data_IF_906378536718
#
_entry.id   IF_906378536718
#
_cell.length_a   1.000
_cell.length_b   1.000
_cell.length_c   1.000
_cell.angle_alpha   90.00
_cell.angle_beta   90.00
_cell.angle_gamma   90.00
#
_symmetry.space_group_name_H-M   'P 1'
#
loop_
_entity.id
_entity.type
_entity.pdbx_description
1 polymer ?
#
# COMPACT_ATOMS: atom_id res chain seq x y z
N UNK A 1 12.66 -25.78 10.66
CA UNK A 1 12.75 -25.71 9.88
C UNK A 1 11.46 -25.67 8.37
N UNK A 2 10.51 -24.75 8.65
CA UNK A 2 8.89 -25.46 7.53
C UNK A 2 9.93 -24.41 6.15
N UNK A 3 10.10 -25.74 4.83
CA UNK A 3 10.95 -25.21 4.08
C UNK A 3 10.02 -24.70 3.05
N UNK A 4 9.16 -24.83 2.79
CA UNK A 4 8.31 -23.85 1.74
C UNK A 4 6.74 -23.91 2.22
N UNK A 5 6.07 -22.57 2.43
CA UNK A 5 4.63 -22.28 2.51
C UNK A 5 4.27 -22.07 0.97
N UNK A 6 3.33 -22.83 1.13
CA UNK A 6 2.63 -22.79 -0.29
C UNK A 6 2.30 -21.10 -0.51
N UNK A 7 2.32 -20.49 -1.74
CA UNK A 7 2.38 -19.16 -1.56
C UNK A 7 1.67 -19.06 -3.43
N UNK A 8 0.80 -17.88 -3.33
CA UNK A 8 -0.24 -17.86 -4.83
C UNK A 8 0.93 -17.02 -5.66
N UNK A 9 0.75 -16.84 -7.08
CA UNK A 9 0.84 -16.27 -7.81
C UNK A 9 1.30 -14.55 -7.59
N UNK A 10 2.61 -14.31 -7.60
CA UNK A 10 2.87 -12.72 -7.03
C UNK A 10 2.78 -12.18 -5.41
N UNK A 11 3.25 -13.49 -5.07
CA UNK A 11 3.83 -13.55 -3.33
C UNK A 11 5.08 -14.18 -3.15
N UNK A 12 6.32 -13.53 -2.63
CA UNK A 12 7.40 -14.40 -2.26
C UNK A 12 7.34 -14.22 -1.13
N UNK A 13 7.69 -15.99 -0.15
CA UNK A 13 7.51 -15.84 1.13
C UNK A 13 9.37 -15.68 1.47
N UNK A 14 9.44 -14.96 2.23
CA UNK A 14 11.04 -14.25 2.69
C UNK A 14 11.57 -15.32 3.65
N UNK A 15 10.60 -15.82 4.11
CA UNK A 15 11.34 -16.83 5.41
C UNK A 15 10.84 -16.69 6.76
N UNK A 16 11.16 -16.99 8.06
CA UNK A 16 10.37 -16.89 9.63
C UNK A 16 11.55 -16.39 9.96
N UNK A 17 11.41 -15.85 11.17
CA UNK A 17 12.07 -14.92 12.31
C UNK A 17 11.31 -15.45 13.82
N UNK A 18 12.48 -16.45 14.40
CA UNK A 18 11.81 -16.16 15.61
C UNK A 18 11.94 -14.62 16.51
N UNK A 19 10.86 -13.88 16.80
CA UNK A 19 11.12 -12.75 17.57
C UNK A 19 10.54 -12.64 18.92
N UNK A 20 10.08 -13.03 20.09
CA UNK A 20 9.25 -13.01 20.75
C UNK A 20 8.38 -14.53 21.72
N UNK A 21 8.06 -13.94 23.00
CA UNK A 21 6.91 -15.34 23.59
C UNK A 21 5.60 -14.13 23.46
N UNK A 22 4.37 -15.36 23.00
CA UNK A 22 3.18 -14.43 23.65
C UNK A 22 2.80 -14.64 24.97
N UNK A 23 2.28 -13.15 25.32
CA UNK A 23 2.17 -12.98 26.75
C UNK A 23 0.56 -14.48 27.08
N UNK A 24 -0.09 -14.35 26.34
CA UNK A 24 -1.36 -14.85 26.62
C UNK A 24 -1.25 -16.93 26.40
N UNK A 25 -0.25 -17.30 25.35
CA UNK A 25 -0.01 -18.44 25.61
C UNK A 25 1.50 -19.10 26.04
N UNK A 26 2.21 -18.43 26.37
CA UNK A 26 3.78 -18.64 26.65
C UNK A 26 4.65 -19.30 25.23
N UNK A 27 4.18 -19.37 24.56
CA UNK A 27 4.27 -20.52 22.97
C UNK A 27 5.79 -18.72 22.54
N UNK A 28 6.31 -19.41 21.24
CA UNK A 28 7.41 -18.98 20.87
C UNK A 28 6.27 -17.88 19.51
N UNK A 29 6.46 -17.35 19.61
CA UNK A 29 6.04 -16.25 17.83
C UNK A 29 7.01 -16.14 17.23
N UNK A 30 6.96 -17.21 15.93
CA UNK A 30 7.05 -16.87 14.37
C UNK A 30 6.49 -16.02 13.75
N UNK A 31 7.37 -14.85 13.17
CA UNK A 31 7.26 -13.47 12.33
C UNK A 31 7.51 -14.55 10.90
N UNK A 32 6.43 -15.13 9.97
CA UNK A 32 6.72 -14.78 8.45
C UNK A 32 6.64 -13.55 7.77
N UNK A 33 7.37 -13.74 7.07
CA UNK A 33 7.11 -12.66 6.49
C UNK A 33 7.00 -12.83 4.84
N UNK A 34 6.19 -11.94 4.07
CA UNK A 34 5.87 -12.23 2.71
C UNK A 34 5.70 -10.66 1.77
N UNK A 35 6.26 -10.90 0.56
CA UNK A 35 6.44 -9.77 -0.38
C UNK A 35 5.44 -9.66 -1.34
N UNK A 36 4.49 -8.98 -1.71
CA UNK A 36 3.25 -9.06 -2.36
C UNK A 36 3.83 -8.33 -3.62
N UNK A 37 3.69 -8.55 -4.96
CA UNK A 37 3.84 -8.22 -6.03
C UNK A 37 2.31 -7.95 -6.52
N UNK A 38 2.09 -6.61 -7.58
CA UNK A 38 1.01 -6.08 -8.21
C UNK A 38 1.74 -5.66 -9.17
N UNK A 39 1.66 -5.94 -10.68
CA UNK A 39 1.67 -4.66 -11.45
C UNK A 39 0.10 -4.42 -12.21
N UNK A 40 -0.13 -3.43 -12.12
CA UNK A 40 -1.58 -2.43 -12.60
C UNK A 40 -1.70 -2.48 -13.88
N UNK A 41 -2.90 -2.18 -14.69
CA UNK A 41 -3.30 -2.17 -15.63
C UNK A 41 -2.40 -0.92 -16.36
N UNK A 42 -1.85 0.34 -16.29
CA UNK A 42 -0.80 1.12 -16.20
C UNK A 42 0.60 0.29 -16.30
N UNK A 43 1.11 -0.73 -16.05
CA UNK A 43 2.36 -1.01 -16.03
C UNK A 43 2.95 -0.82 -14.96
N UNK A 44 2.51 0.06 -13.81
CA UNK A 44 3.29 -0.04 -12.83
C UNK A 44 3.71 -0.80 -11.83
N UNK A 45 4.43 -1.11 -11.24
CA UNK A 45 4.47 -2.38 -9.95
C UNK A 45 4.58 -1.66 -8.60
N UNK A 46 3.72 -1.98 -8.19
CA UNK A 46 3.01 -2.21 -6.80
C UNK A 46 4.21 -3.12 -5.74
N UNK A 47 4.75 -2.47 -4.46
CA UNK A 47 4.93 -4.01 -3.91
C UNK A 47 4.87 -3.31 -2.08
N UNK A 48 4.29 -4.66 -1.63
CA UNK A 48 4.26 -4.16 -0.01
C UNK A 48 4.77 -5.54 0.44
N UNK A 49 5.24 -5.45 1.92
CA UNK A 49 5.77 -6.21 2.81
C UNK A 49 4.52 -7.02 3.42
N UNK A 50 3.97 -7.93 3.85
CA UNK A 50 3.10 -8.56 4.76
C UNK A 50 3.97 -9.04 5.82
N UNK A 51 4.10 -9.08 7.08
CA UNK A 51 4.27 -10.08 8.43
C UNK A 51 3.05 -10.69 9.27
N UNK A 52 2.79 -12.21 9.04
CA UNK A 52 2.13 -12.65 9.73
C UNK A 52 2.73 -13.70 10.64
N UNK A 53 2.33 -12.91 12.28
CA UNK A 53 2.74 -13.51 13.66
C UNK A 53 2.14 -14.64 13.34
N UNK A 54 2.68 -16.26 13.95
CA UNK A 54 2.29 -17.38 14.47
C UNK A 54 2.88 -17.83 15.31
N UNK A 55 2.19 -18.77 16.23
CA UNK A 55 2.10 -19.72 17.40
C UNK A 55 2.92 -20.71 16.91
N UNK A 56 3.15 -21.77 17.38
CA UNK A 56 3.46 -23.43 17.72
C UNK A 56 2.25 -24.25 17.58
N UNK A 57 0.66 -23.44 17.66
CA UNK A 57 0.04 -24.11 17.84
C UNK A 57 -0.74 -23.46 16.28
N UNK A 58 -0.47 -22.71 16.20
CA UNK A 58 -0.93 -22.36 14.41
C UNK A 58 -0.64 -23.28 13.44
N UNK A 59 -1.57 -23.88 12.43
CA UNK A 59 -1.78 -24.85 11.33
C UNK A 59 -0.82 -24.18 10.23
N UNK A 60 -0.24 -24.77 9.62
CA UNK A 60 0.44 -24.29 8.40
C UNK A 60 -0.62 -23.45 7.30
N UNK A 61 -1.48 -24.25 7.08
CA UNK A 61 -2.50 -23.93 6.19
C UNK A 61 -3.66 -22.56 6.49
N UNK A 62 -3.60 -22.73 8.14
CA UNK A 62 -4.17 -21.29 8.25
C UNK A 62 -3.31 -19.84 8.51
N UNK A 63 -1.97 -20.18 8.23
CA UNK A 63 -1.46 -19.13 7.63
C UNK A 63 -0.96 -19.25 6.20
N UNK A 64 -1.41 -20.06 5.59
CA UNK A 64 -1.46 -19.97 3.92
C UNK A 64 -2.61 -19.15 4.11
N UNK A 65 -3.86 -19.73 3.98
CA UNK A 65 -5.51 -18.59 4.22
C UNK A 65 -5.17 -17.47 4.52
N UNK A 66 -4.57 -16.87 5.42
CA UNK A 66 -4.09 -15.46 6.24
C UNK A 66 -3.05 -14.92 5.11
N UNK A 67 -2.72 -15.72 4.49
CA UNK A 67 -1.22 -14.99 3.64
C UNK A 67 -2.25 -14.59 1.92
N UNK A 68 -3.48 -15.85 1.87
CA UNK A 68 -3.82 -15.82 0.93
C UNK A 68 -4.64 -14.63 0.58
N UNK A 69 -5.90 -14.14 1.89
CA UNK A 69 -6.86 -13.28 2.21
C UNK A 69 -6.02 -11.81 2.45
N UNK A 70 -4.29 -11.59 3.07
CA UNK A 70 -4.37 -10.56 2.78
C UNK A 70 -4.02 -9.68 1.15
N UNK A 71 -3.53 -11.27 0.37
CA UNK A 71 -3.44 -10.29 -0.84
C UNK A 71 -4.43 -10.11 -1.83
N UNK A 72 -5.45 -11.10 -1.58
CA UNK A 72 -6.52 -10.34 -2.06
C UNK A 72 -6.96 -8.86 -1.67
N UNK A 73 -6.91 -8.75 -0.45
CA UNK A 73 -7.21 -7.38 0.02
C UNK A 73 -6.19 -6.22 -0.88
N UNK A 74 -4.84 -6.71 -1.06
CA UNK A 74 -4.10 -5.71 -1.83
C UNK A 74 -4.28 -5.79 -2.66
N UNK A 75 -4.45 -6.84 -3.43
CA UNK A 75 -5.35 -6.38 -5.03
C UNK A 75 -6.29 -5.77 -5.05
N UNK A 76 -7.28 -5.67 -4.16
CA UNK A 76 -8.40 -4.99 -3.96
C UNK A 76 -7.83 -3.29 -3.82
N UNK A 77 -7.36 -3.09 -2.86
CA UNK A 77 -6.73 -2.04 -2.84
C UNK A 77 -5.95 -1.13 -3.42
N UNK A 78 -5.10 -2.08 -4.21
CA UNK A 78 -4.51 -1.51 -5.56
C UNK A 78 -4.87 -1.08 -6.67
N UNK A 79 -6.08 -2.08 -7.27
CA UNK A 79 -7.32 -1.87 -8.26
C UNK A 79 -8.20 -0.42 -7.73
N UNK A 80 -9.07 -0.30 -6.42
CA UNK A 80 -9.66 1.26 -6.03
C UNK A 80 -8.78 2.22 -6.20
N UNK A 81 -7.31 2.38 -5.22
CA UNK A 81 -6.51 3.44 -5.14
C UNK A 81 -5.89 3.75 -6.41
N UNK A 82 -5.65 2.92 -7.67
CA UNK A 82 -5.05 2.94 -9.07
C UNK A 82 -5.55 3.00 -9.75
N UNK A 83 -7.04 3.08 -10.09
CA UNK A 83 -8.43 2.94 -11.05
C UNK A 83 -7.40 4.10 -12.14
N UNK A 84 -6.95 5.26 -11.97
CA UNK A 84 -7.11 6.25 -12.93
C UNK A 84 -4.96 6.13 -12.85
N UNK A 85 -4.97 6.49 -14.47
CA UNK A 85 -3.89 6.57 -14.71
C UNK A 85 -3.28 7.80 -14.36
N UNK A 86 -2.15 7.66 -13.64
CA UNK A 86 -1.10 8.60 -13.33
C UNK A 86 -0.80 9.83 -14.55
N UNK A 87 -0.52 10.74 -14.26
CA UNK A 87 -0.69 12.09 -15.11
C UNK A 87 0.63 11.68 -16.02
N UNK A 88 0.86 11.72 -17.33
CA UNK A 88 2.57 11.79 -17.91
C UNK A 88 3.24 13.25 -17.38
N UNK A 89 4.44 13.33 -17.83
CA UNK A 89 4.89 14.61 -17.29
C UNK A 89 4.79 16.07 -18.07
N UNK A 90 3.87 16.04 -19.05
CA UNK A 90 3.27 16.97 -19.78
C UNK A 90 2.06 17.18 -18.65
N UNK A 91 1.24 16.27 -18.51
CA UNK A 91 -0.20 16.50 -18.07
C UNK A 91 0.23 17.26 -16.40
N UNK A 92 1.35 16.65 -15.65
CA UNK A 92 1.81 16.95 -14.46
C UNK A 92 1.93 18.58 -15.09
N UNK A 93 2.68 19.26 -15.70
CA UNK A 93 2.85 20.26 -15.79
C UNK A 93 1.73 21.25 -15.77
N UNK A 94 1.01 20.71 -17.07
CA UNK A 94 0.06 21.60 -17.23
C UNK A 94 -1.27 21.66 -16.37
N UNK A 95 -1.23 20.71 -15.24
CA UNK A 95 -2.10 20.59 -14.18
C UNK A 95 -1.53 21.89 -12.93
N UNK A 96 -0.22 21.61 -12.55
CA UNK A 96 0.64 22.60 -12.36
C UNK A 96 -0.04 24.30 -12.59
N UNK A 97 0.60 24.03 -14.05
CA UNK A 97 -0.01 25.60 -14.65
C UNK A 97 -1.14 25.86 -13.77
N UNK A 98 -2.26 24.66 -13.88
CA UNK A 98 -3.64 25.42 -13.66
C UNK A 98 -4.09 25.48 -12.25
N UNK A 99 -3.11 24.77 -11.66
CA UNK A 99 -2.90 25.23 -9.96
C UNK A 99 -2.42 26.37 -9.63
N UNK A 100 -1.84 26.71 -10.12
CA UNK A 100 -1.10 28.06 -10.06
C UNK A 100 -1.87 28.92 -10.67
N UNK A 101 -2.43 28.75 -11.97
CA UNK A 101 -3.63 30.20 -12.01
C UNK A 101 -4.87 30.01 -11.38
N UNK A 102 -5.22 29.00 -10.49
CA UNK A 102 -6.24 28.92 -9.73
C UNK A 102 -6.05 29.37 -8.62
N UNK A 103 -4.72 29.76 -7.87
CA UNK A 103 -4.53 30.11 -7.01
C UNK A 103 -4.03 31.64 -7.32
N UNK A 104 -3.79 32.25 -8.15
CA UNK A 104 -3.51 33.52 -8.61
C UNK A 104 -4.78 33.97 -8.96
N UNK A 105 -5.92 33.63 -9.27
CA UNK A 105 -7.24 34.43 -8.85
C UNK A 105 -8.24 34.49 -8.15
N UNK A 106 -7.90 33.11 -7.27
CA UNK A 106 -8.46 32.86 -5.29
C UNK A 106 -8.05 34.28 -4.74
N UNK A 107 -6.30 34.78 -5.08
CA UNK A 107 -5.86 35.91 -4.30
C UNK A 107 -6.06 36.94 -4.69
N UNK A 108 -6.68 36.83 -6.26
CA UNK A 108 -7.41 38.08 -6.39
C UNK A 108 -8.67 38.59 -6.00
N UNK A 109 -9.30 37.24 -5.84
CA UNK A 109 -10.79 37.39 -5.33
C UNK A 109 -11.14 37.58 -3.86
N UNK A 110 -9.82 37.38 -3.29
CA UNK A 110 -9.97 37.57 -1.69
C UNK A 110 -9.22 39.33 -1.40
N UNK A 111 -8.62 39.70 -2.59
CA UNK A 111 -8.09 41.29 -2.06
C UNK A 111 -9.12 41.91 -3.09
N UNK A 112 -9.99 41.62 -4.00
CA UNK A 112 -10.95 42.13 -4.42
C UNK A 112 -12.03 42.07 -3.12
N UNK A 113 -12.52 41.12 -2.51
CA UNK A 113 -13.53 41.52 -1.45
C UNK A 113 -13.41 41.83 -0.31
N UNK A 114 -12.14 42.45 -0.18
CA UNK A 114 -11.71 43.17 1.01
C UNK A 114 -11.57 44.70 0.72
N UNK A 115 -12.19 45.13 -0.39
CA UNK A 115 -12.79 46.33 -0.72
C UNK A 115 -11.24 47.43 -0.04
N UNK A 116 -10.00 47.01 -0.44
CA UNK A 116 -8.95 47.75 -0.17
C UNK A 116 -7.89 47.64 -1.14
N UNK A 117 -8.74 48.41 -2.66
CA UNK A 117 -8.02 48.99 -3.43
C UNK A 117 -7.52 50.11 -3.35
N UNK A 118 -5.94 50.00 -3.02
CA UNK A 118 -4.97 51.27 -2.55
C UNK A 118 -4.59 51.74 -4.23
N UNK A 119 -5.56 52.64 -4.96
CA UNK A 119 -4.85 53.35 -5.90
C UNK A 119 -3.08 53.96 -6.06
#
# INVERSE_FOLDING_TARGET
MLKELWTPTGVDYKGTAPVARSRETGLLIELCAFDFKYTDQYGIAHRTKVIIPRDSSMSQAHVEDMAAQAYENFLIECKQKYTKRPPNVAEKKEIGQALKEFRKAARRRRRSSNNKIYY
#
